data_IF_150251813688
#
_entry.id   IF_150251813688
#
_cell.length_a   1.000
_cell.length_b   1.000
_cell.length_c   1.000
_cell.angle_alpha   90.00
_cell.angle_beta   90.00
_cell.angle_gamma   90.00
#
_symmetry.space_group_name_H-M   'P 1'
#
loop_
_entity.id
_entity.type
_entity.pdbx_description
1 polymer ?
#
# COMPACT_ATOMS: atom_id res chain seq x y z
N UNK A 1 -4.25 -3.25 20.80
CA UNK A 1 -4.01 -2.34 20.15
C UNK A 1 -3.30 -3.03 18.89
N UNK A 2 -3.53 -1.62 17.79
CA UNK A 2 -3.18 -2.00 16.24
C UNK A 2 -1.06 -2.48 16.31
N UNK A 3 -1.08 -3.13 15.85
CA UNK A 3 0.93 -3.83 15.72
C UNK A 3 1.16 -4.90 16.67
N UNK A 4 0.18 -5.30 17.07
CA UNK A 4 0.52 -6.12 18.83
C UNK A 4 0.85 -7.85 18.19
N UNK A 5 0.38 -7.85 17.29
CA UNK A 5 1.02 -9.22 16.61
C UNK A 5 1.36 -9.39 15.31
N UNK A 6 1.57 -9.92 14.90
CA UNK A 6 2.58 -10.70 13.29
C UNK A 6 1.33 -10.21 12.43
N UNK A 7 0.21 -10.79 12.79
CA UNK A 7 -1.11 -10.23 11.74
C UNK A 7 -1.59 -9.03 11.44
N UNK A 8 -1.01 -8.04 13.03
CA UNK A 8 -1.32 -6.73 13.12
C UNK A 8 -0.41 -5.86 12.53
N UNK A 9 0.74 -6.26 12.29
CA UNK A 9 1.88 -5.75 11.14
C UNK A 9 2.20 -5.43 9.98
N UNK A 10 0.96 -6.53 9.47
CA UNK A 10 0.84 -6.54 7.92
C UNK A 10 0.02 -5.64 7.64
N UNK A 11 0.16 -4.62 7.22
CA UNK A 11 -1.13 -3.71 6.46
C UNK A 11 -1.52 -4.16 4.56
N UNK A 12 -0.34 -5.29 4.45
CA UNK A 12 -0.54 -5.65 3.29
C UNK A 12 -1.71 -6.91 3.26
N UNK A 13 -2.92 -6.18 2.47
CA UNK A 13 -4.04 -7.28 2.15
C UNK A 13 -3.60 -8.52 1.09
N UNK A 14 -4.05 -9.75 1.59
CA UNK A 14 -3.79 -11.03 0.89
C UNK A 14 -5.32 -11.19 -0.03
N UNK A 15 -4.65 -11.18 -1.35
CA UNK A 15 -6.11 -11.96 -2.14
C UNK A 15 -6.50 -13.18 -1.43
N UNK A 16 -8.30 -13.11 -1.72
CA UNK A 16 -8.95 -13.78 -1.10
C UNK A 16 -8.85 -13.86 0.72
N UNK A 17 -8.44 -13.50 0.89
CA UNK A 17 -8.24 -13.24 2.23
C UNK A 17 -10.08 -13.40 2.55
N UNK A 18 -10.07 -14.52 3.84
CA UNK A 18 -11.44 -14.48 4.11
C UNK A 18 -11.87 -13.10 4.89
N UNK A 19 -11.00 -11.81 5.49
CA UNK A 19 -11.83 -11.02 6.04
C UNK A 19 -11.74 -9.65 5.06
N UNK A 20 -11.61 -10.18 3.91
CA UNK A 20 -11.64 -9.09 2.89
C UNK A 20 -12.97 -8.96 2.09
N UNK A 21 -13.50 -7.49 2.08
CA UNK A 21 -15.03 -7.05 1.37
C UNK A 21 -15.46 -7.73 0.35
N UNK A 22 -14.01 -7.76 -0.61
CA UNK A 22 -14.13 -8.42 -2.08
C UNK A 22 -13.42 -9.17 -2.30
N UNK A 23 -13.27 -9.66 -3.37
CA UNK A 23 -12.75 -11.14 -3.95
C UNK A 23 -12.10 -10.25 -5.43
N UNK A 24 -10.69 -10.47 -5.61
CA UNK A 24 -10.18 -10.02 -6.66
C UNK A 24 -10.36 -11.72 -7.53
N UNK A 25 -10.13 -11.41 -9.27
CA UNK A 25 -10.61 -12.12 -10.15
C UNK A 25 -9.31 -13.52 -9.88
N UNK A 26 -10.25 -14.54 -10.18
CA UNK A 26 -9.40 -15.57 -10.26
C UNK A 26 -7.86 -15.40 -11.49
N UNK A 27 -6.36 -15.80 -11.46
CA UNK A 27 -5.85 -15.30 -12.30
C UNK A 27 -5.85 -14.15 -12.64
N UNK A 28 -6.25 -12.99 -11.88
CA UNK A 28 -5.95 -11.24 -12.38
C UNK A 28 -4.25 -11.05 -11.99
N UNK A 29 -4.26 -10.43 -12.99
CA UNK A 29 -2.59 -10.04 -13.80
C UNK A 29 -2.60 -8.95 -12.65
N UNK A 30 -1.17 -8.67 -12.67
CA UNK A 30 -0.12 -7.51 -11.23
C UNK A 30 -1.14 -6.10 -11.18
N UNK A 31 -1.48 -5.64 -12.21
CA UNK A 31 -2.16 -4.36 -12.44
C UNK A 31 -3.41 -4.68 -11.88
N UNK A 32 -4.48 -5.35 -12.58
CA UNK A 32 -5.74 -5.84 -11.40
C UNK A 32 -5.55 -5.60 -10.21
N UNK A 33 -4.93 -6.61 -9.81
CA UNK A 33 -4.49 -6.99 -8.37
C UNK A 33 -4.29 -5.64 -7.59
N UNK A 34 -3.20 -4.74 -7.99
CA UNK A 34 -2.91 -3.69 -7.87
C UNK A 34 -4.64 -2.79 -8.04
N UNK A 35 -5.22 -2.58 -8.55
CA UNK A 35 -6.39 -2.19 -8.98
C UNK A 35 -7.42 -2.68 -7.66
N UNK A 36 -7.74 -3.81 -7.40
CA UNK A 36 -8.54 -4.44 -6.40
C UNK A 36 -7.84 -4.08 -5.16
N UNK A 37 -6.58 -3.93 -5.14
CA UNK A 37 -6.29 -3.48 -3.77
C UNK A 37 -6.70 -2.51 -3.41
N UNK A 38 -6.56 -1.40 -4.28
CA UNK A 38 -6.74 -0.05 -3.89
C UNK A 38 -8.28 0.15 -3.53
N UNK A 39 -9.09 -0.45 -4.24
CA UNK A 39 -10.56 -0.26 -4.25
C UNK A 39 -11.06 -1.35 -3.36
N UNK A 40 -10.26 -2.68 -1.99
CA UNK A 40 -10.66 -2.58 -1.31
C UNK A 40 -10.10 -2.03 -0.08
N UNK A 41 -9.08 -0.71 0.18
CA UNK A 41 -9.10 0.14 0.58
C UNK A 41 -10.01 0.61 0.83
N UNK A 42 -10.91 1.03 -0.33
CA UNK A 42 -11.85 2.09 -0.32
C UNK A 42 -12.99 1.51 0.42
N UNK A 43 -13.28 0.51 0.11
CA UNK A 43 -14.36 -0.64 0.60
C UNK A 43 -14.14 -0.44 2.20
N UNK A 44 -13.26 -0.85 2.92
CA UNK A 44 -12.83 -0.81 4.33
C UNK A 44 -12.88 0.20 5.15
N UNK A 45 -12.26 1.81 4.27
CA UNK A 45 -12.35 3.03 5.10
C UNK A 45 -14.17 3.44 4.83
N UNK A 46 -14.93 3.00 3.93
CA UNK A 46 -16.04 2.97 4.14
C UNK A 46 -16.95 2.70 5.44
N UNK A 47 -16.79 1.31 5.52
CA UNK A 47 -17.15 0.08 6.43
C UNK A 47 -16.99 1.46 7.89
N UNK A 48 -15.91 0.90 7.77
CA UNK A 48 -15.52 1.78 9.29
C UNK A 48 -15.51 2.89 9.73
N UNK A 49 -15.69 4.24 8.39
CA UNK A 49 -17.10 5.47 8.78
C UNK A 49 -18.41 4.82 9.33
N UNK A 50 -18.97 4.37 8.44
CA UNK A 50 -20.66 3.59 8.64
C UNK A 50 -20.06 3.09 10.46
N UNK A 51 -19.45 1.91 10.66
CA UNK A 51 -19.59 1.80 12.21
C UNK A 51 -19.04 2.44 13.16
N UNK A 52 -18.71 3.54 12.50
CA UNK A 52 -18.05 4.70 13.85
C UNK A 52 -18.45 6.25 13.12
N UNK A 53 -19.74 6.42 13.05
CA UNK A 53 -20.10 7.59 12.37
C UNK A 53 -19.71 9.39 13.21
N UNK A 54 -19.24 8.76 15.10
CA UNK A 54 -19.30 9.76 15.58
C UNK A 54 -17.79 10.37 15.46
N UNK A 55 -16.77 9.44 14.80
CA UNK A 55 -15.60 9.95 14.57
C UNK A 55 -15.38 11.07 13.43
N UNK A 56 -14.43 11.99 13.52
CA UNK A 56 -13.94 13.01 12.36
C UNK A 56 -13.11 11.75 11.27
N UNK A 57 -13.51 11.99 10.18
CA UNK A 57 -12.27 11.34 9.16
C UNK A 57 -12.11 12.49 7.98
N UNK A 58 -10.96 13.33 8.27
CA UNK A 58 -10.40 13.72 7.26
C UNK A 58 -10.17 13.15 6.27
N UNK A 59 -10.62 13.86 4.97
CA UNK A 59 -10.38 13.54 3.35
C UNK A 59 -9.41 14.04 2.74
N UNK A 60 -7.96 13.73 2.31
CA UNK A 60 -6.94 14.44 2.33
C UNK A 60 -6.03 13.65 0.78
N UNK A 61 -5.51 14.84 0.10
CA UNK A 61 -4.71 14.38 -0.76
C UNK A 61 -3.37 14.56 -0.75
N UNK A 62 -2.76 13.82 -1.23
CA UNK A 62 -1.14 13.60 -0.94
C UNK A 62 -0.62 14.81 -1.16
N UNK A 63 -0.75 16.13 -2.24
CA UNK A 63 -0.52 17.11 -2.66
C UNK A 63 -0.84 17.73 -1.13
N UNK A 64 -1.92 18.01 -1.07
CA UNK A 64 -2.51 18.46 0.54
C UNK A 64 -1.59 18.29 1.49
N UNK A 65 -0.68 17.56 1.65
CA UNK A 65 -0.68 16.87 2.70
C UNK A 65 0.98 17.62 2.89
N UNK A 66 1.20 18.10 1.99
CA UNK A 66 2.60 19.01 1.53
C UNK A 66 2.03 20.72 1.82
N UNK A 67 1.06 21.17 1.57
CA UNK A 67 0.58 22.20 2.11
C UNK A 67 0.28 22.56 3.42
N UNK A 68 1.37 23.04 4.25
CA UNK A 68 1.51 23.36 5.75
C UNK A 68 0.63 23.90 6.53
N UNK A 69 -0.56 24.96 5.71
CA UNK A 69 -1.69 25.89 6.33
C UNK A 69 -2.73 24.61 6.15
N UNK A 70 -2.72 23.64 5.73
CA UNK A 70 -4.02 22.08 5.31
C UNK A 70 -3.92 21.95 6.65
N UNK A 71 -2.55 21.44 6.76
CA UNK A 71 -1.95 20.55 7.97
C UNK A 71 -2.42 20.86 8.86
N UNK A 72 -2.10 22.73 9.13
CA UNK A 72 -2.44 23.06 10.13
C UNK A 72 -4.35 22.84 11.10
N UNK A 73 -4.96 23.61 9.37
CA UNK A 73 -6.32 23.19 9.74
C UNK A 73 -6.82 21.98 9.84
N UNK A 74 -6.06 20.96 9.43
CA UNK A 74 -6.83 19.23 9.76
C UNK A 74 -6.15 19.00 11.25
N UNK A 75 -5.25 19.55 12.02
CA UNK A 75 -4.83 19.42 13.14
C UNK A 75 -5.54 20.37 14.03
N UNK A 76 -6.27 21.68 13.88
CA UNK A 76 -7.46 21.59 14.19
C UNK A 76 -8.72 21.07 14.33
N UNK A 77 -9.35 20.81 13.30
CA UNK A 77 -10.53 19.84 12.67
C UNK A 77 -10.42 18.51 13.74
N UNK A 78 -9.09 17.87 14.20
CA UNK A 78 -9.32 16.51 15.22
C UNK A 78 -8.78 16.99 16.65
N UNK A 79 -8.65 18.36 17.02
CA UNK A 79 -8.82 18.51 18.39
C UNK A 79 -6.72 18.81 18.95
N UNK A 80 -6.28 18.91 17.55
CA UNK A 80 -4.96 18.53 17.95
C UNK A 80 -3.97 19.91 18.10
N UNK A 81 -3.15 20.16 19.13
CA UNK A 81 -2.19 21.08 18.79
C UNK A 81 -0.66 20.75 17.91
N UNK A 82 -0.77 21.52 17.15
CA UNK A 82 0.85 21.76 16.29
C UNK A 82 1.95 21.73 17.07
N UNK A 83 2.74 21.26 16.97
CA UNK A 83 4.25 21.18 17.20
C UNK A 83 4.97 22.38 16.58
N UNK A 84 5.92 22.65 17.17
CA UNK A 84 6.94 23.71 16.40
C UNK A 84 7.61 23.41 15.40
N UNK A 85 7.94 21.97 15.17
CA UNK A 85 8.93 21.28 14.56
C UNK A 85 7.66 20.97 13.07
N UNK A 86 6.11 21.01 13.21
CA UNK A 86 5.73 20.14 12.53
C UNK A 86 5.82 20.92 10.73
N UNK A 87 6.54 22.11 11.27
CA UNK A 87 6.32 23.30 9.61
C UNK A 87 7.14 22.51 9.18
N UNK A 88 9.03 22.09 10.02
CA UNK A 88 9.73 21.49 9.32
C UNK A 88 9.96 20.17 8.77
N UNK A 89 8.66 19.26 8.76
CA UNK A 89 8.40 17.76 8.29
C UNK A 89 7.58 18.26 7.14
N UNK A 90 6.10 18.86 7.07
CA UNK A 90 5.57 19.04 6.15
C UNK A 90 5.81 19.70 4.84
N UNK A 91 6.34 19.03 3.55
CA UNK A 91 6.85 19.36 2.59
C UNK A 91 8.14 18.63 2.38
N UNK A 92 8.28 18.12 3.54
CA UNK A 92 10.06 17.22 3.32
C UNK A 92 9.87 16.06 2.79
N UNK A 93 10.85 15.43 1.48
CA UNK A 93 10.59 14.35 1.01
C UNK A 93 11.56 13.12 2.21
N UNK A 94 10.69 12.70 3.19
CA UNK A 94 11.23 12.06 4.29
C UNK A 94 11.97 10.33 3.98
N UNK A 95 11.68 9.93 2.50
CA UNK A 95 12.16 9.08 2.17
C UNK A 95 13.16 9.06 0.69
N UNK A 96 14.05 9.66 0.91
CA UNK A 96 15.40 9.80 0.31
C UNK A 96 16.06 8.67 0.71
N UNK A 97 15.99 7.63 0.00
CA UNK A 97 16.39 6.29 0.38
C UNK A 97 17.86 6.48 -0.67
N UNK A 98 18.85 7.08 -0.19
CA UNK A 98 20.25 7.45 -1.09
C UNK A 98 20.94 6.56 -0.71
N UNK A 99 20.40 4.92 0.03
CA UNK A 99 21.15 3.46 -0.20
C UNK A 99 20.79 2.64 -0.91
N UNK A 100 19.54 2.57 -1.93
CA UNK A 100 18.75 1.82 -2.83
C UNK A 100 19.31 2.27 -4.05
N UNK A 101 20.50 1.02 -5.09
CA UNK A 101 20.53 2.06 -6.29
C UNK A 101 19.11 1.97 -7.37
N UNK A 102 19.03 2.84 -7.91
CA UNK A 102 18.25 2.55 -8.49
C UNK A 102 18.07 1.17 -9.49
N UNK A 103 17.23 0.76 -9.19
CA UNK A 103 17.16 -0.08 -10.12
C UNK A 103 16.62 0.29 -11.85
N UNK A 104 17.27 -0.09 -12.67
CA UNK A 104 16.79 0.36 -13.97
C UNK A 104 16.06 -0.07 -14.32
N UNK A 105 14.84 0.81 -15.00
CA UNK A 105 13.59 -0.25 -15.30
C UNK A 105 13.97 -1.67 -15.79
N UNK A 106 14.95 -1.29 -16.63
CA UNK A 106 15.55 -3.14 -17.94
C UNK A 106 16.38 -4.20 -17.16
N UNK A 107 16.79 -3.65 -15.24
CA UNK A 107 16.65 -4.97 -14.68
C UNK A 107 15.50 -5.63 -14.35
N UNK A 108 14.41 -4.68 -14.08
CA UNK A 108 13.44 -5.67 -13.82
C UNK A 108 12.53 -6.46 -14.38
N UNK A 109 12.79 -5.54 -15.96
CA UNK A 109 12.34 -6.40 -17.08
C UNK A 109 13.50 -8.25 -17.00
N UNK A 110 14.44 -7.88 -17.22
CA UNK A 110 15.30 -9.07 -17.11
C UNK A 110 14.92 -9.65 -16.19
N UNK A 111 14.93 -9.99 -15.04
CA UNK A 111 14.65 -10.70 -13.86
C UNK A 111 12.92 -11.61 -13.89
N UNK A 112 12.06 -10.52 -14.84
CA UNK A 112 11.24 -11.46 -14.65
C UNK A 112 10.98 -12.50 -15.63
N UNK A 113 11.40 -12.01 -16.71
CA UNK A 113 12.32 -12.93 -18.10
C UNK A 113 13.16 -14.12 -17.51
N UNK A 114 13.73 -13.94 -17.46
CA UNK A 114 14.78 -14.97 -16.57
C UNK A 114 14.05 -16.25 -15.22
N UNK A 115 13.03 -15.02 -14.21
CA UNK A 115 12.38 -16.24 -13.67
C UNK A 115 10.95 -17.19 -14.43
N UNK A 116 11.11 -16.64 -15.62
CA UNK A 116 9.80 -17.16 -16.58
C UNK A 116 10.54 -18.55 -17.03
N UNK A 117 11.75 -18.34 -18.01
CA UNK A 117 12.80 -19.15 -18.39
C UNK A 117 12.95 -20.37 -17.07
N UNK A 118 13.21 -19.89 -15.86
CA UNK A 118 13.80 -20.83 -15.25
C UNK A 118 12.41 -21.82 -14.44
N UNK A 119 11.05 -21.44 -14.70
CA UNK A 119 9.71 -22.15 -14.64
C UNK A 119 9.82 -22.79 -15.69
N UNK A 120 9.98 -22.53 -17.09
CA UNK A 120 10.05 -23.39 -17.77
C UNK A 120 10.57 -24.62 -18.17
N UNK A 121 12.21 -24.28 -17.93
CA UNK A 121 12.95 -25.30 -18.09
C UNK A 121 12.84 -26.31 -17.00
N UNK A 122 12.67 -25.58 -15.11
CA UNK A 122 11.71 -26.80 -14.34
C UNK A 122 10.77 -27.64 -14.86
N UNK A 123 9.37 -27.08 -15.58
CA UNK A 123 8.82 -27.95 -16.13
C UNK A 123 9.23 -28.92 -17.26
N UNK A 124 10.39 -28.70 -18.14
CA UNK A 124 11.19 -29.67 -19.49
C UNK A 124 11.91 -30.68 -18.12
N UNK A 125 12.33 -30.61 -17.38
CA UNK A 125 13.15 -31.44 -16.51
C UNK A 125 12.41 -32.69 -15.71
N UNK A 126 10.81 -31.87 -15.10
CA UNK A 126 9.91 -32.99 -14.82
C UNK A 126 9.59 -33.74 -15.20
N UNK A 127 9.33 -33.74 -17.19
CA UNK A 127 8.73 -34.24 -18.34
C UNK A 127 9.83 -35.04 -18.70
N UNK A 128 11.22 -35.52 -18.37
CA UNK A 128 12.01 -36.05 -18.73
C UNK A 128 12.23 -37.25 -17.26
N UNK A 129 11.51 -36.75 -16.69
CA UNK A 129 11.49 -37.48 -15.17
C UNK A 129 10.45 -38.81 -15.10
N UNK A 130 9.96 -38.13 -16.24
CA UNK A 130 8.69 -39.71 -16.24
C UNK A 130 8.94 -40.76 -17.36
#
# INVERSE_FOLDING_TARGET
MPGTSESNRTWYLIPNAPLNLSTPVIGAKPYDLCKWYVEEIDLRAEDYKRKFPKITYPECDLEQLNDYNYVLEMFKDLGLKPSSELQEICGRSLNKRDEWPKLSLDERSNEILMSEARKEFRKEVQQWIQ
#
